data_IF_348948916289
#
_entry.id   IF_348948916289
#
_cell.length_a   1.000
_cell.length_b   1.000
_cell.length_c   1.000
_cell.angle_alpha   90.00
_cell.angle_beta   90.00
_cell.angle_gamma   90.00
#
_symmetry.space_group_name_H-M   'P 1'
#
loop_
_entity.id
_entity.type
_entity.pdbx_description
1 polymer ?
#
# COMPACT_ATOMS: atom_id res chain seq x y z
N UNK A 1 14.98 -0.08 -3.47
CA UNK A 1 13.33 0.17 -3.94
C UNK A 1 14.44 1.47 -5.38
N UNK A 2 13.57 1.36 -6.32
CA UNK A 2 14.09 1.56 -7.81
C UNK A 2 13.05 2.21 -8.82
N UNK A 3 12.24 3.87 -8.49
CA UNK A 3 11.27 4.11 -9.32
C UNK A 3 11.66 4.76 -10.37
N UNK A 4 10.79 4.70 -11.52
CA UNK A 4 10.67 5.42 -12.63
C UNK A 4 10.25 7.45 -12.47
N UNK A 5 10.54 8.46 -12.99
CA UNK A 5 10.37 9.43 -13.02
C UNK A 5 9.65 9.95 -14.00
N UNK A 6 8.71 9.03 -14.54
CA UNK A 6 8.35 9.22 -16.29
C UNK A 6 7.15 10.35 -15.92
N UNK A 7 6.21 10.14 -14.54
CA UNK A 7 5.23 11.76 -14.01
C UNK A 7 5.64 12.58 -14.28
N UNK A 8 6.66 12.94 -13.27
CA UNK A 8 7.72 13.94 -12.96
C UNK A 8 8.06 14.93 -14.08
N UNK A 9 8.71 14.09 -15.31
CA UNK A 9 9.35 14.93 -16.40
C UNK A 9 8.10 15.36 -17.41
N UNK A 10 7.16 13.99 -17.10
CA UNK A 10 6.20 14.60 -18.78
C UNK A 10 5.51 15.93 -17.46
N UNK A 11 5.34 15.53 -16.09
CA UNK A 11 4.55 16.98 -16.06
C UNK A 11 5.32 18.63 -15.94
N UNK A 12 6.95 18.45 -15.58
CA UNK A 12 7.70 19.88 -16.23
C UNK A 12 7.69 20.35 -17.33
N UNK A 13 7.55 19.20 -18.49
CA UNK A 13 7.59 19.65 -20.11
C UNK A 13 5.75 19.62 -20.57
N UNK A 14 5.08 19.69 -19.64
CA UNK A 14 3.52 20.15 -20.16
C UNK A 14 3.18 18.50 -20.89
N UNK A 15 3.71 17.81 -21.05
CA UNK A 15 3.84 16.69 -22.06
C UNK A 15 2.25 15.48 -21.78
N UNK A 16 1.77 14.91 -22.36
CA UNK A 16 0.48 14.29 -22.41
C UNK A 16 1.27 12.75 -22.85
N UNK A 17 0.38 11.53 -22.63
CA UNK A 17 0.78 10.45 -22.84
C UNK A 17 1.15 10.33 -24.55
N UNK A 18 -0.09 10.93 -25.33
CA UNK A 18 0.37 10.84 -26.56
C UNK A 18 1.14 11.64 -27.01
N UNK A 19 2.01 12.60 -26.37
CA UNK A 19 3.46 13.57 -27.49
C UNK A 19 4.28 12.71 -26.55
N UNK A 20 4.60 11.89 -25.38
CA UNK A 20 5.75 10.96 -25.17
C UNK A 20 5.17 9.69 -26.09
N UNK A 21 4.17 9.10 -26.75
CA UNK A 21 3.90 8.13 -27.69
C UNK A 21 4.83 8.22 -28.96
N UNK A 22 4.19 9.63 -29.86
CA UNK A 22 4.35 10.65 -30.90
C UNK A 22 5.87 10.48 -30.98
N UNK A 23 6.55 11.01 -30.00
CA UNK A 23 7.70 11.69 -29.86
C UNK A 23 9.14 10.14 -29.36
N UNK A 24 8.79 9.19 -29.22
CA UNK A 24 9.47 8.14 -28.98
C UNK A 24 9.09 6.69 -29.07
N UNK A 25 7.53 6.40 -30.45
CA UNK A 25 7.38 5.70 -31.19
C UNK A 25 7.21 4.61 -30.15
N UNK A 26 6.97 4.52 -28.86
CA UNK A 26 7.00 3.25 -27.86
C UNK A 26 5.29 3.44 -27.53
N UNK A 27 4.71 2.32 -27.27
CA UNK A 27 3.16 1.88 -27.19
C UNK A 27 2.04 2.50 -26.33
N UNK A 28 1.64 3.34 -26.56
CA UNK A 28 0.78 3.67 -25.04
C UNK A 28 0.31 2.97 -24.03
N UNK A 29 0.02 1.68 -24.64
CA UNK A 29 0.16 0.79 -23.04
C UNK A 29 1.59 0.23 -22.15
N UNK A 30 2.80 0.76 -23.13
CA UNK A 30 4.21 0.99 -22.32
C UNK A 30 3.99 2.37 -22.21
N UNK A 31 3.85 3.38 -21.99
CA UNK A 31 3.71 4.78 -21.39
C UNK A 31 2.84 4.54 -20.15
N UNK A 32 1.56 4.30 -20.31
CA UNK A 32 0.67 3.79 -19.25
C UNK A 32 1.23 2.64 -18.13
N UNK A 33 1.64 1.86 -18.73
CA UNK A 33 2.42 1.03 -17.64
C UNK A 33 3.70 1.23 -16.86
N UNK A 34 4.40 2.17 -17.57
CA UNK A 34 5.43 2.81 -16.54
C UNK A 34 5.15 4.10 -15.99
N UNK A 35 4.01 4.53 -15.99
CA UNK A 35 2.72 5.41 -15.41
C UNK A 35 2.28 5.16 -14.24
N UNK A 36 1.46 3.98 -14.29
CA UNK A 36 1.07 3.57 -13.01
C UNK A 36 1.54 2.51 -12.51
N UNK A 37 2.59 2.16 -12.56
CA UNK A 37 3.36 0.79 -12.35
C UNK A 37 5.22 1.30 -11.71
N UNK A 38 5.49 2.93 -11.18
CA UNK A 38 6.19 3.86 -11.51
C UNK A 38 8.04 2.87 -10.85
N UNK A 39 7.70 1.93 -9.63
CA UNK A 39 8.30 1.23 -8.63
C UNK A 39 8.22 -0.26 -9.12
N UNK A 40 7.71 -0.39 -10.37
CA UNK A 40 7.46 -2.12 -10.86
C UNK A 40 8.74 -2.27 -11.84
N UNK A 41 9.15 -3.96 -11.79
CA UNK A 41 10.42 -3.83 -12.55
C UNK A 41 9.93 -4.32 -13.84
N UNK A 42 10.63 -5.02 -15.02
CA UNK A 42 10.36 -5.13 -15.78
C UNK A 42 10.64 -4.14 -17.28
N UNK A 43 11.05 -2.95 -17.07
CA UNK A 43 11.84 -1.92 -18.07
C UNK A 43 12.70 -2.67 -18.51
N UNK A 44 12.44 -2.95 -20.40
CA UNK A 44 13.58 -2.98 -20.86
C UNK A 44 15.01 -1.88 -20.64
N UNK A 45 15.71 -2.02 -21.48
CA UNK A 45 17.09 -0.80 -21.23
C UNK A 45 16.92 -0.41 -22.84
N UNK A 46 16.18 -0.58 -23.91
CA UNK A 46 15.68 -0.09 -25.27
C UNK A 46 14.57 1.05 -24.94
N UNK A 47 14.10 0.92 -23.87
CA UNK A 47 12.33 1.55 -23.72
C UNK A 47 13.03 2.43 -22.63
N UNK A 48 14.05 2.35 -21.85
CA UNK A 48 14.98 3.18 -20.69
C UNK A 48 15.72 4.65 -21.87
N UNK A 49 16.56 3.75 -22.85
CA UNK A 49 17.28 4.77 -24.25
C UNK A 49 16.24 5.81 -24.18
N UNK A 50 15.32 5.07 -25.06
CA UNK A 50 14.31 6.11 -25.95
C UNK A 50 13.48 7.09 -25.31
N UNK A 51 13.32 7.10 -24.09
CA UNK A 51 12.84 7.93 -23.25
C UNK A 51 13.55 8.50 -22.51
N UNK A 52 14.97 8.36 -22.12
CA UNK A 52 16.13 9.03 -21.62
C UNK A 52 16.49 10.17 -22.95
N UNK A 53 16.83 9.74 -24.07
CA UNK A 53 16.79 10.34 -25.67
C UNK A 53 15.38 11.39 -26.19
N UNK A 54 14.25 11.17 -25.61
CA UNK A 54 13.23 11.95 -25.53
C UNK A 54 13.23 13.00 -24.64
N UNK A 55 13.69 12.77 -23.61
CA UNK A 55 13.21 13.83 -22.58
C UNK A 55 14.81 14.59 -21.98
N UNK A 56 15.87 14.31 -22.99
CA UNK A 56 17.15 14.69 -23.12
C UNK A 56 17.89 15.03 -21.18
N UNK A 57 17.49 13.43 -20.95
CA UNK A 57 18.09 13.44 -19.33
C UNK A 57 18.86 11.88 -19.39
N UNK A 58 19.40 11.57 -18.10
CA UNK A 58 20.24 10.42 -17.60
C UNK A 58 19.52 9.40 -17.25
N UNK A 59 20.19 8.18 -17.44
CA UNK A 59 19.17 7.36 -16.74
C UNK A 59 19.15 7.54 -14.77
N UNK A 60 20.40 8.38 -14.42
CA UNK A 60 20.14 8.77 -13.58
C UNK A 60 19.16 9.96 -13.13
N UNK A 61 18.72 10.81 -13.50
CA UNK A 61 17.93 11.82 -13.64
C UNK A 61 16.53 11.27 -13.79
N UNK A 62 15.99 9.96 -14.70
CA UNK A 62 15.02 8.99 -14.73
C UNK A 62 15.00 8.47 -13.64
N UNK A 63 15.59 7.67 -13.25
CA UNK A 63 15.23 6.98 -12.03
C UNK A 63 15.37 7.88 -10.38
N UNK A 64 14.63 7.45 -9.61
CA UNK A 64 14.92 7.52 -8.19
C UNK A 64 15.19 6.32 -7.02
N UNK A 65 16.20 6.63 -6.65
CA UNK A 65 16.51 5.60 -6.04
C UNK A 65 16.67 5.41 -4.18
N UNK A 66 16.09 4.56 -3.38
CA UNK A 66 16.10 4.98 -2.37
C UNK A 66 16.67 3.47 -1.86
N UNK A 67 17.93 3.58 -1.02
CA UNK A 67 18.92 2.34 -0.57
C UNK A 67 18.18 1.45 0.39
N UNK A 68 17.14 1.16 0.56
CA UNK A 68 16.24 0.10 1.67
C UNK A 68 15.37 -0.66 0.14
N UNK A 69 14.95 -1.55 0.75
CA UNK A 69 13.70 -2.56 0.44
C UNK A 69 12.88 -3.09 1.78
N UNK A 70 12.16 -2.86 1.37
CA UNK A 70 10.98 -3.40 2.70
C UNK A 70 9.79 -4.36 2.00
N UNK A 71 9.32 -5.49 3.23
CA UNK A 71 8.75 -6.29 2.91
C UNK A 71 7.90 -6.46 4.19
N UNK A 72 6.63 -6.73 4.22
CA UNK A 72 5.82 -6.27 4.84
C UNK A 72 4.91 -8.08 5.07
N UNK A 73 4.75 -8.11 6.20
CA UNK A 73 3.82 -9.85 6.57
C UNK A 73 2.35 -9.60 7.74
N UNK A 74 1.57 -10.20 7.85
CA UNK A 74 0.58 -10.11 8.65
C UNK A 74 0.74 -11.41 9.10
N UNK A 75 0.94 -11.59 11.48
CA UNK A 75 0.85 -12.48 11.76
C UNK A 75 0.07 -12.70 12.69
N UNK A 76 -0.99 -13.93 13.01
CA UNK A 76 -2.03 -13.67 14.09
C UNK A 76 -1.56 -13.93 15.83
N UNK A 77 -1.68 -13.69 16.48
CA UNK A 77 -1.43 -13.87 17.70
C UNK A 77 -2.16 -15.13 18.03
N UNK A 78 -1.44 -17.09 18.43
CA UNK A 78 -1.54 -18.01 18.73
C UNK A 78 -2.17 -17.66 20.36
N UNK A 79 -3.29 -16.59 20.37
CA UNK A 79 -3.73 -17.18 21.98
C UNK A 79 -4.84 -17.78 21.82
N UNK A 80 -4.30 -18.95 22.79
CA UNK A 80 -5.12 -20.30 22.99
C UNK A 80 -6.68 -19.63 23.45
N UNK A 81 -7.22 -19.77 22.70
CA UNK A 81 -8.67 -19.06 22.87
C UNK A 81 -9.42 -18.07 22.90
N UNK A 82 -8.49 -17.12 22.56
CA UNK A 82 -9.11 -15.46 22.30
C UNK A 82 -9.54 -15.28 21.13
N UNK A 83 -10.56 -14.85 20.85
CA UNK A 83 -10.53 -14.41 19.06
C UNK A 83 -9.80 -13.52 18.37
N UNK A 84 -9.62 -13.75 17.35
CA UNK A 84 -8.50 -13.18 16.71
C UNK A 84 -9.28 -11.48 16.50
N UNK A 85 -8.87 -10.96 17.29
CA UNK A 85 -9.38 -9.41 17.56
C UNK A 85 -8.05 -8.22 17.43
N UNK A 86 -6.51 -9.00 16.92
CA UNK A 86 -4.78 -8.29 17.49
C UNK A 86 -4.41 -9.16 16.62
N UNK A 87 -3.68 -8.63 15.75
CA UNK A 87 -2.85 -8.97 14.71
C UNK A 87 -1.32 -7.80 14.33
N UNK A 88 0.12 -8.53 14.42
CA UNK A 88 0.92 -7.86 14.26
C UNK A 88 0.98 -8.09 12.42
N UNK A 89 1.90 -6.71 12.10
CA UNK A 89 2.58 -6.28 10.88
C UNK A 89 3.57 -6.18 11.46
N UNK A 90 4.14 -7.13 10.53
CA UNK A 90 5.85 -7.50 10.60
C UNK A 90 6.24 -6.85 9.43
N UNK A 91 7.35 -5.73 9.36
CA UNK A 91 8.09 -4.91 8.55
C UNK A 91 9.74 -5.45 8.40
N UNK A 92 9.70 -5.95 7.33
CA UNK A 92 11.20 -6.10 7.34
C UNK A 92 12.18 -4.97 6.31
N UNK A 93 12.94 -4.18 6.72
CA UNK A 93 13.56 -3.34 5.68
C UNK A 93 15.14 -4.08 5.84
N UNK A 94 15.42 -3.95 4.26
CA UNK A 94 16.67 -4.59 4.17
C UNK A 94 17.78 -3.40 3.65
N UNK A 95 19.23 -3.47 3.31
CA UNK A 95 20.38 -2.24 3.03
C UNK A 95 21.37 -3.00 3.20
N UNK A 96 21.99 -3.17 1.69
CA UNK A 96 23.60 -3.42 2.11
C UNK A 96 23.81 -5.34 2.35
N UNK A 97 22.52 -6.35 2.56
CA UNK A 97 22.59 -7.57 3.51
C UNK A 97 22.44 -7.06 4.87
N UNK A 98 22.37 -6.45 5.28
CA UNK A 98 21.96 -6.18 6.87
C UNK A 98 20.38 -5.97 6.71
N UNK A 99 19.38 -6.32 7.86
CA UNK A 99 18.33 -6.26 8.03
C UNK A 99 17.70 -5.43 8.99
N UNK A 100 16.49 -4.98 9.32
CA UNK A 100 16.03 -4.20 10.79
C UNK A 100 14.55 -5.54 10.13
N UNK A 101 14.21 -4.97 11.70
CA UNK A 101 12.42 -5.36 11.86
C UNK A 101 11.66 -4.92 12.69
N UNK A 102 10.59 -4.51 12.46
CA UNK A 102 9.77 -3.86 13.73
C UNK A 102 8.01 -4.80 13.41
N UNK A 103 7.65 -4.75 13.93
CA UNK A 103 6.35 -5.46 14.21
C UNK A 103 5.37 -4.36 15.24
N UNK A 104 4.73 -4.16 14.45
CA UNK A 104 3.34 -3.25 14.45
C UNK A 104 2.26 -3.71 15.07
N UNK A 105 1.30 -3.81 16.21
CA UNK A 105 0.58 -4.31 16.86
C UNK A 105 -0.45 -3.53 16.21
N UNK A 106 -1.88 -4.18 15.53
CA UNK A 106 -3.26 -3.85 15.25
C UNK A 106 -3.97 -4.75 15.84
N UNK A 107 -5.24 -3.55 16.67
CA UNK A 107 -6.22 -3.98 17.01
C UNK A 107 -7.64 -3.51 16.24
N UNK A 108 -8.60 -4.34 16.20
CA UNK A 108 -9.69 -3.59 16.12
C UNK A 108 -10.93 -3.41 17.12
N UNK A 109 -10.79 -1.59 16.72
CA UNK A 109 -11.93 -0.63 17.29
C UNK A 109 -13.02 -0.22 16.68
N UNK A 110 -13.92 -1.47 17.15
CA UNK A 110 -15.37 -0.98 16.93
C UNK A 110 -15.37 0.12 18.19
N UNK A 111 -15.50 0.42 18.80
CA UNK A 111 -16.46 1.37 19.49
C UNK A 111 -16.31 2.96 19.53
N UNK A 112 -15.78 3.36 18.49
CA UNK A 112 -16.34 4.69 17.91
C UNK A 112 -17.04 4.48 17.04
N UNK A 113 -17.93 4.11 16.77
CA UNK A 113 -19.45 3.49 16.61
C UNK A 113 -19.69 2.12 15.97
N UNK A 114 -20.67 1.67 17.44
CA UNK A 114 -21.08 0.27 17.31
C UNK A 114 -22.37 0.49 16.24
N UNK A 115 -22.39 0.75 15.19
CA UNK A 115 -24.00 0.54 14.39
C UNK A 115 -24.86 -0.88 14.87
N UNK A 116 -25.37 -0.94 15.72
CA UNK A 116 -26.47 -1.72 16.35
C UNK A 116 -26.86 -2.97 15.38
N UNK A 117 -26.01 -4.06 16.07
CA UNK A 117 -27.07 -5.54 15.37
C UNK A 117 -28.36 -5.43 15.68
N UNK A 118 -28.91 -4.85 15.09
CA UNK A 118 -30.45 -5.09 15.71
C UNK A 118 -31.14 -3.50 15.25
N UNK A 119 -31.99 -4.10 14.36
CA UNK A 119 -33.35 -3.14 13.92
C UNK A 119 -33.87 -1.73 14.54
N UNK A 120 -34.16 -0.89 13.99
CA UNK A 120 -34.30 -0.53 12.61
C UNK A 120 -33.81 0.62 12.48
N UNK A 121 -33.58 1.09 11.40
CA UNK A 121 -33.70 2.59 10.53
C UNK A 121 -32.35 3.13 10.20
N UNK A 122 -30.90 2.46 10.12
CA UNK A 122 -29.85 3.14 9.39
C UNK A 122 -29.15 2.09 9.74
N UNK A 123 -29.24 1.18 8.80
CA UNK A 123 -28.42 0.05 8.49
C UNK A 123 -27.85 0.51 7.32
N UNK A 124 -26.34 -0.22 7.06
CA UNK A 124 -25.43 -0.48 6.19
C UNK A 124 -24.21 0.34 5.64
N UNK A 125 -23.31 0.48 6.96
CA UNK A 125 -22.10 0.93 6.88
C UNK A 125 -21.05 0.73 8.21
N UNK A 126 -20.75 -0.70 7.84
CA UNK A 126 -20.25 -1.05 8.95
C UNK A 126 -18.25 -0.30 8.68
N UNK A 127 -18.17 0.50 10.05
CA UNK A 127 -16.76 1.79 10.15
C UNK A 127 -15.92 0.37 11.00
N UNK A 128 -14.91 0.14 10.45
CA UNK A 128 -13.63 -0.60 11.26
C UNK A 128 -12.27 0.13 11.18
N UNK A 129 -12.10 0.63 12.07
CA UNK A 129 -10.85 1.67 12.83
C UNK A 129 -9.66 0.35 12.86
N UNK A 130 -8.10 0.54 12.17
CA UNK A 130 -7.46 -0.47 12.47
C UNK A 130 -6.04 0.61 12.80
N UNK A 131 -5.90 0.71 14.49
CA UNK A 131 -4.67 1.41 14.99
C UNK A 131 -3.58 0.73 15.38
N UNK A 132 -2.50 1.44 15.56
CA UNK A 132 -1.29 1.23 15.45
C UNK A 132 -0.86 1.00 17.20
N UNK A 133 -0.64 0.01 17.75
CA UNK A 133 -0.12 0.13 19.29
C UNK A 133 1.80 -0.37 18.80
N UNK A 134 2.66 0.38 20.11
CA UNK A 134 3.84 0.63 19.53
C UNK A 134 4.58 -0.14 20.55
N UNK A 135 4.84 -1.61 21.02
CA UNK A 135 5.51 -1.97 22.17
C UNK A 135 6.53 -2.15 21.36
N UNK A 136 7.74 -1.50 21.71
CA UNK A 136 8.93 -1.02 21.43
C UNK A 136 10.03 -2.29 21.49
N UNK A 137 10.32 -2.99 20.70
CA UNK A 137 11.58 -4.01 21.03
C UNK A 137 12.56 -3.50 20.07
N UNK A 138 13.57 -2.63 20.07
CA UNK A 138 14.71 -2.68 19.33
C UNK A 138 14.81 -2.06 18.17
N UNK A 139 14.34 -0.42 18.39
CA UNK A 139 13.96 0.33 16.70
C UNK A 139 15.72 0.62 16.46
N UNK A 140 15.70 0.81 15.72
CA UNK A 140 17.37 1.76 14.93
C UNK A 140 16.03 3.19 14.42
N UNK A 141 17.04 4.19 14.22
CA UNK A 141 16.20 5.85 13.65
C UNK A 141 15.89 5.67 12.79
N UNK A 142 16.65 4.51 11.59
CA UNK A 142 15.65 3.81 10.53
C UNK A 142 14.00 3.87 10.30
N UNK A 143 13.83 2.79 11.51
CA UNK A 143 12.70 1.98 12.03
C UNK A 143 11.83 3.05 12.24
N UNK A 144 11.91 3.94 13.26
CA UNK A 144 10.64 4.96 13.33
C UNK A 144 10.65 5.80 12.30
N UNK A 145 11.64 6.13 11.25
CA UNK A 145 11.23 7.43 10.07
C UNK A 145 11.69 6.85 8.90
N UNK A 146 11.13 5.22 8.99
CA UNK A 146 11.58 4.40 7.47
C UNK A 146 10.00 5.39 6.44
N UNK A 147 9.32 5.24 6.71
CA UNK A 147 8.34 6.11 5.44
C UNK A 147 8.60 7.75 4.98
N UNK A 148 9.39 8.36 6.47
CA UNK A 148 9.81 9.64 6.86
C UNK A 148 10.90 10.14 5.51
N UNK A 149 11.92 9.42 5.89
CA UNK A 149 12.79 9.18 5.08
C UNK A 149 12.72 9.03 3.41
N UNK A 150 11.89 8.21 3.25
CA UNK A 150 11.49 7.90 1.89
C UNK A 150 11.28 8.75 1.38
N UNK A 151 12.06 8.41 -0.42
CA UNK A 151 11.37 9.75 -0.67
C UNK A 151 9.58 9.37 -1.43
N UNK A 152 9.07 11.02 -1.83
CA UNK A 152 7.57 10.68 -1.94
C UNK A 152 7.19 10.09 -2.94
N UNK A 153 8.01 9.72 -3.74
CA UNK A 153 7.84 8.51 -5.05
C UNK A 153 7.23 6.99 -4.45
N UNK A 154 8.33 7.07 -3.45
CA UNK A 154 7.86 5.87 -2.70
C UNK A 154 7.21 5.82 -1.61
N UNK A 155 6.92 6.88 -0.82
CA UNK A 155 5.35 6.81 0.50
C UNK A 155 4.52 6.27 -0.12
N UNK A 156 3.86 6.34 -1.74
CA UNK A 156 2.71 5.87 -1.91
C UNK A 156 3.12 4.38 -2.18
N UNK A 157 3.99 4.01 -3.11
CA UNK A 157 4.32 2.36 -2.86
C UNK A 157 3.79 1.90 -1.39
N UNK A 158 4.81 2.45 -0.34
CA UNK A 158 5.28 1.98 0.55
C UNK A 158 3.74 1.65 1.19
N UNK A 159 2.70 2.91 0.95
CA UNK A 159 1.44 2.57 1.66
C UNK A 159 0.66 1.65 1.19
N UNK A 160 0.66 1.39 -0.16
CA UNK A 160 -0.10 0.41 -0.88
C UNK A 160 0.26 -1.09 -0.39
N UNK A 161 1.75 -1.57 -0.28
CA UNK A 161 2.20 -2.48 0.17
C UNK A 161 2.12 -2.77 1.27
N UNK A 162 1.62 -2.06 2.19
CA UNK A 162 1.33 -2.13 3.66
C UNK A 162 -0.41 -2.40 3.77
N UNK A 163 -1.33 -1.37 3.07
CA UNK A 163 -2.44 -1.76 2.87
C UNK A 163 -2.95 -3.29 1.70
N UNK A 164 -1.86 -3.29 1.04
CA UNK A 164 -2.18 -4.84 0.37
C UNK A 164 -2.19 -5.96 1.31
N UNK A 165 -1.47 -5.99 2.17
CA UNK A 165 -0.79 -7.15 3.01
C UNK A 165 -1.96 -7.09 4.21
N UNK A 166 -2.41 -5.62 4.73
CA UNK A 166 -3.64 -6.16 5.47
C UNK A 166 -5.06 -6.48 5.27
N UNK A 167 -5.51 -5.50 3.96
CA UNK A 167 -5.98 -5.68 3.09
C UNK A 167 -6.69 -7.62 2.87
N UNK A 168 -5.45 -8.14 2.11
CA UNK A 168 -5.59 -9.99 2.24
C UNK A 168 -5.56 -10.55 3.46
N UNK A 169 -4.98 -10.11 4.63
CA UNK A 169 -4.99 -10.73 5.74
C UNK A 169 -6.72 -10.84 6.37
N UNK A 170 -7.02 -9.59 6.11
CA UNK A 170 -8.63 -9.12 6.38
C UNK A 170 -9.76 -10.53 5.59
N UNK A 171 -9.40 -10.18 4.33
CA UNK A 171 -10.08 -10.67 3.31
C UNK A 171 -10.20 -12.64 3.86
N UNK A 172 -9.48 -13.07 4.72
CA UNK A 172 -8.74 -14.35 4.51
C UNK A 172 -9.08 -14.91 5.72
N UNK A 173 -9.62 -13.70 6.81
CA UNK A 173 -10.13 -14.25 8.23
C UNK A 173 -11.17 -13.53 8.59
N UNK A 174 -12.02 -13.01 7.60
CA UNK A 174 -13.73 -12.49 8.09
C UNK A 174 -14.49 -12.82 8.74
N UNK A 175 -14.51 -14.46 8.60
CA UNK A 175 -15.50 -15.41 9.58
C UNK A 175 -15.18 -14.95 11.04
N UNK A 176 -13.52 -15.29 11.15
CA UNK A 176 -12.89 -15.28 12.57
C UNK A 176 -12.85 -13.93 13.28
N UNK A 177 -12.37 -12.58 12.46
CA UNK A 177 -12.31 -11.40 12.99
C UNK A 177 -14.07 -10.85 12.59
N UNK A 178 -15.09 -11.52 11.87
CA UNK A 178 -16.36 -10.42 12.19
C UNK A 178 -17.40 -11.26 12.33
N UNK A 179 -17.33 -12.45 12.33
CA UNK A 179 -18.41 -13.35 12.23
C UNK A 179 -19.12 -13.09 10.87
N UNK A 180 -18.59 -13.28 9.82
CA UNK A 180 -19.11 -13.20 8.50
C UNK A 180 -18.80 -14.39 7.96
N UNK A 181 -19.86 -14.83 7.23
CA UNK A 181 -19.99 -16.09 6.24
C UNK A 181 -20.41 -16.03 5.09
N UNK A 182 -20.99 -14.46 5.02
CA UNK A 182 -21.07 -14.49 3.32
C UNK A 182 -20.43 -13.15 3.14
N UNK A 183 -19.44 -12.88 2.24
CA UNK A 183 -18.46 -12.21 2.01
C UNK A 183 -19.64 -10.70 0.94
N UNK A 184 -20.64 -10.95 0.70
CA UNK A 184 -21.28 -10.18 0.43
C UNK A 184 -22.21 -9.17 1.38
N UNK A 185 -22.05 -9.02 2.85
CA UNK A 185 -22.49 -8.73 4.08
C UNK A 185 -21.75 -7.31 4.32
N UNK A 186 -20.15 -7.60 3.43
CA UNK A 186 -19.10 -7.09 3.82
C UNK A 186 -18.80 -6.04 2.87
N UNK A 187 -20.03 -5.97 1.60
CA UNK A 187 -19.54 -4.92 0.23
C UNK A 187 -20.17 -3.57 1.14
N UNK A 188 -20.71 -3.04 2.10
CA UNK A 188 -21.05 -2.32 2.82
C UNK A 188 -19.94 -1.69 3.66
N UNK A 189 -19.19 -2.54 4.71
CA UNK A 189 -18.14 -2.14 4.88
C UNK A 189 -17.18 -0.69 5.13
N UNK A 190 -16.30 -0.22 5.24
CA UNK A 190 -15.42 0.51 5.06
C UNK A 190 -14.57 0.25 6.21
N UNK A 191 -12.94 0.24 5.68
CA UNK A 191 -12.44 -0.30 6.21
C UNK A 191 -11.61 1.40 6.35
N UNK A 192 -10.99 2.05 7.64
CA UNK A 192 -10.64 2.77 8.11
C UNK A 192 -8.94 2.57 8.53
N UNK A 193 -7.98 2.25 7.50
CA UNK A 193 -6.66 1.93 8.53
C UNK A 193 -5.76 3.27 9.00
N UNK A 194 -5.58 3.30 10.32
CA UNK A 194 -4.74 4.38 10.99
C UNK A 194 -3.51 3.82 11.10
N UNK A 195 -2.74 4.37 10.12
CA UNK A 195 -0.95 4.29 10.25
C UNK A 195 -0.54 5.14 10.47
N UNK A 196 0.88 4.94 11.13
CA UNK A 196 1.61 6.08 11.72
C UNK A 196 1.76 7.20 11.03
N UNK A 197 1.65 7.09 9.73
CA UNK A 197 2.38 7.99 8.79
C UNK A 197 0.98 8.42 7.83
N UNK A 198 -0.08 7.62 7.75
CA UNK A 198 -1.23 8.00 7.25
C UNK A 198 -2.42 7.34 7.80
N UNK A 199 -4.26 7.85 7.40
CA UNK A 199 -5.10 7.20 7.33
C UNK A 199 -5.54 6.82 6.08
N UNK A 200 -5.65 5.53 5.55
CA UNK A 200 -6.26 4.85 4.23
C UNK A 200 -7.82 4.74 5.17
N UNK A 201 -8.48 4.80 3.54
CA UNK A 201 -10.29 4.65 3.39
C UNK A 201 -10.58 3.58 2.35
N UNK A 202 -10.61 2.56 2.65
CA UNK A 202 -11.31 1.26 1.92
C UNK A 202 -12.20 0.91 1.63
N UNK A 203 -13.14 0.29 0.40
CA UNK A 203 -14.09 -0.16 0.78
C UNK A 203 -14.43 -1.35 0.12
N UNK A 204 -14.48 -3.11 0.39
CA UNK A 204 -14.67 -4.16 -0.21
C UNK A 204 -15.60 -4.28 -0.64
N UNK A 205 -15.44 -4.71 -2.15
CA UNK A 205 -16.48 -5.54 -3.23
C UNK A 205 -16.23 -7.03 -3.26
N UNK A 206 -17.34 -7.64 -3.36
CA UNK A 206 -17.20 -9.02 -3.65
C UNK A 206 -17.14 -9.42 -4.76
N UNK A 207 -17.87 -8.87 -5.43
CA UNK A 207 -18.20 -8.83 -6.91
C UNK A 207 -16.40 -8.81 -7.25
N UNK A 208 -15.42 -7.91 -6.98
CA UNK A 208 -13.85 -8.27 -7.38
C UNK A 208 -13.11 -9.01 -6.35
N UNK A 209 -13.59 -9.30 -4.88
CA UNK A 209 -12.72 -9.77 -3.96
C UNK A 209 -11.89 -8.92 -3.62
N UNK A 210 -12.21 -7.75 -3.56
CA UNK A 210 -10.80 -6.86 -3.32
C UNK A 210 -11.36 -5.38 -2.19
N UNK A 211 -10.54 -4.72 -2.02
CA UNK A 211 -10.62 -2.79 -1.46
C UNK A 211 -10.59 -2.39 -2.78
N UNK A 212 -10.97 -1.02 -2.60
CA UNK A 212 -10.97 -0.21 -3.74
C UNK A 212 -11.13 1.45 -2.27
N UNK A 213 -10.31 2.35 -3.02
CA UNK A 213 -9.96 3.25 -2.48
C UNK A 213 -11.29 4.24 -2.50
N UNK A 214 -11.82 4.99 -1.80
CA UNK A 214 -12.74 5.68 -1.33
C UNK A 214 -12.87 6.86 -1.38
#
# INVERSE_FOLDING_TARGET
MLANKLNVLMAERQLNIKDVVQGTGLSRNTISNLINSSDKGGINLRTINKLCMFFNVTPADFFEYFPYEATYQVDTFDTKGADVTDFLLNTKIEHNGAYFQTEDLFYFDTTESPIYLGDEGAKDTHVITLGEYNETHITSEIDDHFYSLSPIMFQRAITQNVVNVLEQFIINHLDSLFGIQNKEDFDKAKLIFVLSWKVVKQQYSSETNKFLDL
#
